data_IF_719303909069
#
_entry.id   IF_719303909069
#
_cell.length_a   1.000
_cell.length_b   1.000
_cell.length_c   1.000
_cell.angle_alpha   90.00
_cell.angle_beta   90.00
_cell.angle_gamma   90.00
#
_symmetry.space_group_name_H-M   'P 1'
#
loop_
_entity.id
_entity.type
_entity.pdbx_description
1 polymer ?
#
# COMPACT_ATOMS: atom_id res chain seq x y z
N UNK A 1 -1.25 -0.97 -17.77
CA UNK A 1 -0.18 -2.39 -18.05
C UNK A 1 0.27 -2.91 -16.85
N UNK A 2 0.42 -3.48 -16.04
CA UNK A 2 1.44 -3.74 -14.89
C UNK A 2 2.59 -4.02 -14.99
N UNK A 3 2.86 -3.03 -13.86
CA UNK A 3 4.57 -2.78 -13.87
C UNK A 3 5.34 -3.82 -13.56
N UNK A 4 4.81 -5.04 -13.46
CA UNK A 4 5.49 -6.30 -13.33
C UNK A 4 5.65 -6.97 -15.10
N UNK A 5 5.34 -6.33 -16.16
CA UNK A 5 5.60 -6.50 -17.36
C UNK A 5 6.75 -5.41 -17.59
N UNK A 6 6.83 -4.38 -16.83
CA UNK A 6 7.78 -3.30 -17.54
C UNK A 6 9.29 -3.65 -16.93
N UNK A 7 10.10 -4.21 -18.03
CA UNK A 7 11.73 -4.20 -17.82
C UNK A 7 11.90 -3.19 -17.01
N UNK A 8 11.35 -1.69 -17.18
CA UNK A 8 12.01 -0.68 -16.75
C UNK A 8 11.83 -0.57 -14.98
N UNK A 9 11.13 -1.05 -14.71
CA UNK A 9 11.07 -1.35 -13.06
C UNK A 9 11.48 -2.65 -12.66
N UNK A 10 11.46 -3.05 -11.45
CA UNK A 10 11.60 -3.90 -10.79
C UNK A 10 11.22 -3.77 -9.31
N UNK A 11 10.30 -5.28 -8.77
CA UNK A 11 9.89 -5.49 -7.99
C UNK A 11 10.95 -5.37 -6.39
N UNK A 12 10.35 -4.45 -5.44
CA UNK A 12 11.40 -4.78 -4.34
C UNK A 12 10.24 -4.99 -3.49
N UNK A 13 9.42 -4.78 -2.91
CA UNK A 13 9.05 -4.89 -1.60
C UNK A 13 7.12 -4.89 -1.88
N UNK A 14 6.39 -5.47 -0.85
CA UNK A 14 4.94 -5.48 -0.75
C UNK A 14 4.26 -5.05 0.70
N UNK A 15 3.48 -4.30 0.58
CA UNK A 15 2.88 -3.76 1.78
C UNK A 15 1.18 -4.09 1.90
N UNK A 16 0.78 -4.25 2.95
CA UNK A 16 -0.58 -3.99 3.04
C UNK A 16 -1.34 -3.01 3.74
N UNK A 17 -2.41 -2.14 3.17
CA UNK A 17 -3.33 -1.29 3.85
C UNK A 17 -4.40 -2.18 4.77
N UNK A 18 -4.43 -2.77 6.01
CA UNK A 18 -5.63 -3.76 6.26
C UNK A 18 -7.14 -2.94 6.68
N UNK A 19 -8.21 -2.70 6.18
CA UNK A 19 -9.03 -1.56 6.90
C UNK A 19 -10.44 -2.39 6.65
N UNK A 20 -11.55 -1.98 7.24
CA UNK A 20 -12.97 -2.44 6.60
C UNK A 20 -13.95 -2.06 5.18
N UNK A 21 -13.70 -2.85 4.78
CA UNK A 21 -14.49 -3.12 3.55
C UNK A 21 -15.57 -1.78 3.01
N UNK A 22 -16.02 -1.70 4.30
CA UNK A 22 -17.39 -0.28 4.40
C UNK A 22 -16.19 1.01 3.83
N UNK A 23 -15.08 0.80 4.24
CA UNK A 23 -14.20 2.60 4.38
C UNK A 23 -13.45 2.43 3.17
N UNK A 24 -13.99 1.83 2.25
CA UNK A 24 -12.95 1.98 0.68
C UNK A 24 -13.72 3.19 0.20
N UNK A 25 -12.32 3.68 -0.23
CA UNK A 25 -12.16 4.90 -0.99
C UNK A 25 -12.77 5.19 -2.12
N UNK A 26 -13.14 6.36 -2.97
CA UNK A 26 -13.85 6.35 -4.15
C UNK A 26 -12.33 6.76 -4.88
N UNK A 27 -12.50 6.05 -6.25
CA UNK A 27 -11.06 6.83 -7.41
C UNK A 27 -10.98 8.03 -6.96
N UNK A 28 -12.65 8.69 -7.19
CA UNK A 28 -12.32 10.18 -7.57
C UNK A 28 -11.49 10.90 -5.75
N UNK A 29 -11.56 10.41 -4.55
CA UNK A 29 -11.33 10.97 -3.30
C UNK A 29 -9.80 10.38 -3.21
N UNK A 30 -9.20 9.13 -3.75
CA UNK A 30 -7.62 8.87 -4.39
C UNK A 30 -7.46 9.68 -4.90
N UNK A 31 -7.10 9.89 -6.29
CA UNK A 31 -6.81 11.20 -7.05
C UNK A 31 -6.76 12.66 -6.18
N UNK A 32 -7.84 13.28 -5.87
CA UNK A 32 -7.64 14.43 -4.42
C UNK A 32 -6.65 14.02 -3.79
N UNK A 33 -6.69 12.90 -3.07
CA UNK A 33 -5.65 12.93 -2.40
C UNK A 33 -3.70 12.95 -2.29
N UNK A 34 -3.94 12.01 -4.08
CA UNK A 34 -2.55 12.03 -4.13
C UNK A 34 -1.99 12.95 -4.96
N UNK A 35 -2.91 14.09 -5.60
CA UNK A 35 -2.49 15.44 -5.96
C UNK A 35 -2.14 16.52 -4.89
N UNK A 36 -2.74 16.21 -3.60
CA UNK A 36 -2.38 16.98 -2.63
C UNK A 36 -1.14 16.32 -1.71
N UNK A 37 -0.57 15.22 -1.45
CA UNK A 37 0.21 14.80 -0.79
C UNK A 37 1.83 15.76 -2.42
N UNK A 38 1.91 15.58 -3.27
CA UNK A 38 2.69 15.74 -4.28
C UNK A 38 2.34 15.71 -5.71
N UNK A 39 2.65 17.12 -6.38
CA UNK A 39 2.75 17.13 -7.81
C UNK A 39 3.60 16.44 -8.71
N UNK A 40 4.53 15.44 -8.01
CA UNK A 40 4.92 14.78 -8.98
C UNK A 40 4.90 13.51 -9.28
N UNK A 41 3.40 12.99 -8.28
CA UNK A 41 3.05 12.07 -8.85
C UNK A 41 2.19 11.39 -9.53
N UNK A 42 2.35 10.88 -10.53
CA UNK A 42 1.68 9.95 -12.11
C UNK A 42 0.41 9.22 -11.60
N UNK A 43 -0.41 9.34 -11.87
CA UNK A 43 -1.50 8.39 -11.62
C UNK A 43 -1.59 7.56 -13.66
N UNK A 44 -0.64 6.68 -13.41
CA UNK A 44 -0.94 6.18 -14.99
C UNK A 44 -2.77 5.62 -15.31
N UNK A 45 -2.53 4.25 -14.26
CA UNK A 45 -3.79 3.66 -14.62
C UNK A 45 -4.72 3.71 -13.01
N UNK A 46 -6.18 3.90 -13.58
CA UNK A 46 -7.04 4.04 -11.82
C UNK A 46 -8.33 3.36 -12.55
N UNK A 47 -8.46 2.47 -11.63
CA UNK A 47 -9.93 1.68 -12.17
C UNK A 47 -10.82 1.17 -10.57
N UNK A 48 -12.61 1.68 -11.26
CA UNK A 48 -13.37 1.55 -9.99
C UNK A 48 -13.97 0.39 -10.53
N UNK A 49 -14.42 0.13 -9.38
CA UNK A 49 -15.96 -1.43 -9.36
C UNK A 49 -16.98 -0.23 -9.94
N UNK A 50 -18.41 -1.07 -10.33
CA UNK A 50 -19.33 -1.03 -10.59
C UNK A 50 -20.15 0.44 -9.63
N UNK A 51 -19.32 0.26 -8.10
CA UNK A 51 -20.24 1.36 -7.33
C UNK A 51 -19.14 3.13 -6.80
N UNK A 52 -17.80 2.85 -8.53
CA UNK A 52 -16.97 3.86 -8.13
C UNK A 52 -15.69 4.13 -6.98
N UNK A 53 -16.00 2.83 -6.43
CA UNK A 53 -14.86 2.50 -5.50
C UNK A 53 -13.43 1.95 -5.89
N UNK A 54 -12.21 1.73 -5.66
CA UNK A 54 -11.06 1.98 -6.45
C UNK A 54 -11.02 0.26 -6.23
N UNK A 55 -10.76 -0.13 -7.49
CA UNK A 55 -10.48 -1.50 -7.63
C UNK A 55 -8.36 -1.84 -7.58
N UNK A 56 -8.34 -0.95 -8.47
CA UNK A 56 -6.57 -0.98 -8.76
C UNK A 56 -5.71 0.51 -9.03
N UNK A 57 -5.01 0.87 -8.49
CA UNK A 57 -4.30 1.84 -8.94
C UNK A 57 -2.42 1.98 -9.58
N UNK A 58 -2.31 2.27 -10.78
CA UNK A 58 -0.89 2.52 -11.30
C UNK A 58 -0.15 3.70 -10.66
N UNK A 59 0.94 3.87 -10.05
CA UNK A 59 1.39 5.24 -9.44
C UNK A 59 2.70 4.84 -9.77
N UNK A 60 3.37 6.66 -10.43
CA UNK A 60 4.79 6.64 -10.29
C UNK A 60 5.21 7.82 -9.52
N UNK A 61 6.26 7.61 -8.90
CA UNK A 61 7.22 8.50 -8.56
C UNK A 61 8.29 9.02 -9.55
N UNK A 62 8.36 9.99 -10.65
CA UNK A 62 9.47 9.96 -10.92
C UNK A 62 10.72 10.65 -10.08
N UNK A 63 10.34 11.86 -9.53
CA UNK A 63 10.69 12.28 -8.69
C UNK A 63 12.14 10.99 -7.34
N UNK A 64 11.30 10.01 -6.94
CA UNK A 64 11.77 9.22 -6.44
C UNK A 64 12.27 7.97 -7.02
N UNK A 65 12.61 7.87 -8.48
CA UNK A 65 12.78 6.44 -9.47
C UNK A 65 11.53 5.05 -9.19
N UNK A 66 10.10 5.65 -7.84
CA UNK A 66 9.58 4.27 -7.82
C UNK A 66 8.50 4.29 -8.74
N UNK A 67 7.71 3.14 -8.52
CA UNK A 67 6.81 3.35 -8.73
C UNK A 67 5.55 2.13 -8.03
N UNK A 68 4.43 2.29 -8.03
CA UNK A 68 3.46 1.86 -6.97
C UNK A 68 2.17 1.02 -8.14
N UNK A 69 2.23 -0.25 -7.77
CA UNK A 69 0.73 -1.11 -8.15
C UNK A 69 -0.19 -1.47 -6.71
N UNK A 70 -1.47 -0.78 -6.86
CA UNK A 70 -2.27 -1.08 -5.81
C UNK A 70 -3.21 -2.28 -6.05
N UNK A 71 -3.66 -3.09 -5.12
CA UNK A 71 -4.79 -4.03 -5.64
C UNK A 71 -5.55 -4.31 -4.60
N UNK A 72 -7.02 -3.87 -4.92
CA UNK A 72 -8.17 -4.14 -3.57
C UNK A 72 -8.33 -6.01 -3.40
N UNK A 73 -7.95 -6.14 -2.50
CA UNK A 73 -8.55 -7.29 -2.08
C UNK A 73 -9.72 -7.10 -0.63
N UNK A 74 -10.98 -8.51 -0.95
CA UNK A 74 -11.67 -8.07 0.18
C UNK A 74 -12.27 -9.91 0.10
N UNK A 75 -13.10 -10.24 1.14
CA UNK A 75 -14.08 -11.62 1.23
C UNK A 75 -13.29 -12.29 2.56
N UNK A 76 -14.18 -13.61 2.60
CA UNK A 76 -14.10 -14.30 3.81
C UNK A 76 -12.43 -14.66 4.30
N UNK A 77 -11.53 -14.94 3.13
CA UNK A 77 -9.96 -15.39 3.36
C UNK A 77 -9.31 -14.25 3.54
N UNK A 78 -9.90 -12.77 3.81
CA UNK A 78 -9.06 -11.54 4.45
C UNK A 78 -8.90 -11.56 5.84
N UNK A 79 -9.98 -12.00 6.95
CA UNK A 79 -10.09 -12.10 8.33
C UNK A 79 -8.85 -13.07 8.75
N UNK A 80 -9.57 -14.51 7.82
CA UNK A 80 -8.40 -15.65 8.36
C UNK A 80 -6.71 -15.05 7.44
N UNK A 81 -6.38 -14.46 6.82
CA UNK A 81 -5.00 -14.23 6.34
C UNK A 81 -4.45 -13.01 7.96
N UNK A 82 -5.41 -11.75 8.53
CA UNK A 82 -5.54 -11.29 9.61
C UNK A 82 -4.67 -11.78 10.66
N UNK A 83 -5.67 -13.06 10.87
CA UNK A 83 -5.40 -13.61 12.16
C UNK A 83 -4.07 -14.69 12.42
N UNK A 84 -3.94 -14.70 11.44
CA UNK A 84 -2.32 -15.26 10.55
C UNK A 84 -1.49 -14.13 10.92
N UNK A 85 -1.42 -12.72 9.92
CA UNK A 85 -0.31 -12.03 10.49
C UNK A 85 -0.74 -11.83 11.30
N UNK A 86 -1.22 -11.58 12.70
CA UNK A 86 -1.37 -11.55 13.91
C UNK A 86 -0.59 -12.58 14.48
N UNK A 87 -0.44 -13.68 14.08
CA UNK A 87 0.32 -14.67 15.29
C UNK A 87 1.80 -14.82 14.63
N UNK A 88 2.31 -13.82 13.14
CA UNK A 88 3.56 -13.47 13.18
C UNK A 88 3.65 -12.50 14.12
N UNK A 89 3.40 -11.55 14.46
CA UNK A 89 3.82 -10.16 14.91
C UNK A 89 3.65 -9.93 16.43
N UNK A 90 5.32 -9.49 16.97
CA UNK A 90 5.39 -9.72 18.09
C UNK A 90 4.52 -8.82 19.04
N UNK A 91 3.55 -9.15 19.62
CA UNK A 91 3.00 -8.46 20.55
C UNK A 91 4.06 -8.01 21.72
N UNK A 92 4.83 -8.96 21.80
CA UNK A 92 6.30 -8.18 22.96
C UNK A 92 6.70 -6.81 22.52
N UNK A 93 6.42 -5.92 23.58
CA UNK A 93 7.01 -5.11 23.79
C UNK A 93 6.76 -3.73 22.75
N UNK A 94 5.15 -4.15 22.03
CA UNK A 94 4.75 -3.42 21.50
C UNK A 94 4.17 -1.37 21.95
N UNK A 95 4.82 -0.24 21.25
CA UNK A 95 4.06 0.60 22.06
C UNK A 95 2.59 0.98 21.99
N UNK A 96 1.99 1.67 22.54
CA UNK A 96 0.68 2.10 22.92
C UNK A 96 -0.06 2.05 21.85
N UNK A 97 0.41 2.94 21.10
CA UNK A 97 0.04 3.22 19.08
C UNK A 97 -0.14 1.52 18.76
N UNK A 98 0.73 0.73 18.35
CA UNK A 98 1.14 -0.32 17.89
C UNK A 98 -0.08 -0.97 18.41
N UNK A 99 -0.27 -1.06 19.73
CA UNK A 99 -1.54 -2.05 20.58
C UNK A 99 -2.96 -1.65 19.84
N UNK A 100 -2.99 -0.13 19.75
CA UNK A 100 -4.29 0.82 18.93
C UNK A 100 -4.56 -0.11 17.53
N UNK A 101 -3.20 0.07 16.22
CA UNK A 101 -3.72 -0.25 15.69
C UNK A 101 -3.58 -2.15 15.25
N UNK A 102 -3.00 -2.67 16.26
CA UNK A 102 -2.84 -4.39 16.49
C UNK A 102 -4.62 -4.51 17.02
N UNK A 103 -5.51 -3.97 17.40
CA UNK A 103 -6.68 -4.00 18.43
C UNK A 103 -7.24 -3.68 16.97
N UNK A 104 -7.34 -2.94 16.39
CA UNK A 104 -8.32 -2.51 15.08
C UNK A 104 -7.91 -3.56 13.67
N UNK A 105 -6.78 -4.26 13.61
CA UNK A 105 -6.50 -5.28 12.59
C UNK A 105 -8.14 -6.61 12.94
N UNK A 106 -8.77 -6.56 13.78
CA UNK A 106 -9.93 -7.64 14.38
C UNK A 106 -10.61 -6.84 13.65
N UNK A 107 -11.26 -6.16 12.97
CA UNK A 107 -12.40 -5.49 12.50
C UNK A 107 -12.03 -5.16 10.80
N UNK A 108 -10.59 -5.86 10.04
CA UNK A 108 -10.59 -5.60 8.59
C UNK A 108 -10.88 -7.15 7.79
N UNK A 109 -11.32 -7.04 7.16
CA UNK A 109 -12.15 -7.63 6.10
C UNK A 109 -11.74 -7.38 4.61
N UNK A 110 -10.80 -6.43 4.45
CA UNK A 110 -10.52 -5.87 2.89
C UNK A 110 -8.80 -5.49 3.32
N UNK A 111 -8.54 -5.82 2.41
CA UNK A 111 -6.72 -5.08 2.34
C UNK A 111 -6.60 -4.21 0.79
N UNK A 112 -5.69 -3.08 0.61
CA UNK A 112 -5.19 -2.77 -0.38
C UNK A 112 -3.46 -3.59 -0.43
N UNK A 113 -3.43 -4.25 -1.18
CA UNK A 113 -2.09 -5.09 -1.62
C UNK A 113 -1.06 -3.72 -2.38
N UNK A 114 -0.32 -3.04 -1.61
CA UNK A 114 0.66 -2.28 -2.59
C UNK A 114 2.44 -3.14 -3.16
N UNK A 115 2.28 -2.81 -4.08
CA UNK A 115 3.82 -3.64 -4.44
C UNK A 115 4.57 -2.51 -5.32
N UNK A 116 5.73 -2.27 -4.62
CA UNK A 116 6.62 -0.96 -5.01
C UNK A 116 7.78 -1.70 -5.56
N UNK A 117 7.98 -1.08 -6.82
CA UNK A 117 9.03 -0.97 -7.73
C UNK A 117 9.94 0.64 -7.96
N UNK A 118 11.12 0.02 -7.92
CA UNK A 118 12.00 0.99 -8.92
C UNK A 118 12.46 0.93 -10.07
N UNK A 119 12.91 1.91 -10.48
CA UNK A 119 13.28 2.18 -11.93
C UNK A 119 15.10 1.56 -11.68
N UNK A 120 15.65 0.93 -12.90
CA UNK A 120 16.12 -0.23 -12.74
C UNK A 120 17.68 0.62 -13.57
N UNK A 121 16.98 2.22 -14.61
CA UNK A 121 18.38 2.75 -14.88
C UNK A 121 18.65 3.84 -14.44
N UNK A 122 17.81 3.97 -12.78
CA UNK A 122 18.55 5.19 -11.24
C UNK A 122 19.60 5.05 -11.03
N UNK A 123 20.07 3.61 -10.71
CA UNK A 123 21.22 3.38 -9.87
C UNK A 123 21.76 2.12 -10.47
N UNK A 124 22.80 2.48 -11.18
CA UNK A 124 23.67 1.40 -12.04
C UNK A 124 24.48 0.47 -10.83
N UNK A 125 23.91 -0.83 -11.52
CA UNK A 125 24.54 -2.09 -10.79
C UNK A 125 25.21 -2.47 -9.37
N UNK A 126 24.94 -1.24 -8.63
CA UNK A 126 25.43 -0.95 -7.04
C UNK A 126 23.47 -1.11 -6.52
N UNK A 127 23.55 -1.50 -5.54
CA UNK A 127 22.20 -1.76 -4.71
C UNK A 127 21.76 -0.53 -4.40
N UNK A 128 20.90 0.12 -5.22
CA UNK A 128 20.10 1.54 -5.28
C UNK A 128 19.98 2.05 -4.15
N UNK A 129 20.50 3.06 -3.37
CA UNK A 129 19.85 3.79 -2.35
C UNK A 129 18.01 3.44 -2.71
N UNK A 130 17.38 2.98 -1.63
CA UNK A 130 16.10 2.85 -1.65
C UNK A 130 15.70 4.19 -1.01
N UNK A 131 14.79 5.34 -1.84
CA UNK A 131 13.92 6.14 -1.25
C UNK A 131 12.89 6.00 -0.74
N UNK A 132 12.45 5.42 0.61
CA UNK A 132 11.02 4.80 0.56
C UNK A 132 10.32 6.05 1.04
N UNK A 133 10.71 7.18 0.73
CA UNK A 133 9.79 8.61 0.77
C UNK A 133 8.25 8.29 0.16
N UNK A 134 8.58 8.26 -1.36
CA UNK A 134 7.50 8.14 -2.30
C UNK A 134 6.38 7.04 -1.46
N UNK A 135 6.49 6.02 -1.12
CA UNK A 135 6.28 4.75 -0.69
C UNK A 135 5.80 5.29 0.38
N UNK A 136 6.45 5.56 1.74
CA UNK A 136 5.21 5.91 3.07
C UNK A 136 4.55 7.14 2.76
N UNK A 137 4.37 7.92 2.01
CA UNK A 137 3.96 9.46 1.87
C UNK A 137 2.29 8.70 1.36
N UNK A 138 2.21 7.54 0.05
CA UNK A 138 1.56 6.97 -0.26
C UNK A 138 0.54 6.07 0.18
N UNK A 139 1.48 4.90 1.41
CA UNK A 139 0.86 4.12 1.95
C UNK A 139 -0.05 4.58 3.16
N UNK A 140 0.74 5.92 3.78
CA UNK A 140 -0.38 6.80 4.96
C UNK A 140 -1.63 7.52 4.57
N UNK A 141 -1.32 7.57 2.87
CA UNK A 141 -2.13 8.81 2.32
C UNK A 141 -3.34 7.32 2.38
N UNK A 142 -3.60 6.23 1.57
CA UNK A 142 -4.09 5.15 1.39
C UNK A 142 -4.91 5.24 2.86
N UNK A 143 -3.64 4.37 3.89
CA UNK A 143 -4.19 4.14 5.31
C UNK A 143 -5.05 5.47 6.04
N UNK A 144 -4.91 6.95 5.64
CA UNK A 144 -5.78 7.59 5.78
C UNK A 144 -7.16 7.75 5.41
N UNK A 145 -7.33 7.44 4.34
CA UNK A 145 -8.75 7.80 3.36
C UNK A 145 -9.45 6.78 3.86
N UNK A 146 -8.90 5.09 4.21
CA UNK A 146 -9.51 3.90 4.34
C UNK A 146 -9.57 3.73 5.72
N UNK A 147 -8.94 4.78 6.80
CA UNK A 147 -8.52 4.41 8.12
C UNK A 147 -8.33 2.65 8.77
N UNK A 148 -7.32 2.78 7.79
CA UNK A 148 -6.75 1.48 7.58
C UNK A 148 -5.54 1.45 8.77
N UNK A 149 -4.80 0.15 8.91
CA UNK A 149 -3.47 0.22 9.02
C UNK A 149 -2.70 -0.29 8.56
N UNK A 150 -1.65 0.06 8.17
CA UNK A 150 -0.16 -0.67 7.20
C UNK A 150 0.85 -1.61 8.01
N UNK A 151 0.48 -2.62 7.18
CA UNK A 151 1.58 -3.42 8.08
C UNK A 151 2.83 -3.92 6.56
N UNK A 152 4.10 -4.41 7.04
CA UNK A 152 4.62 -4.97 6.57
C UNK A 152 4.49 -5.92 7.12
N UNK A 153 4.23 -7.28 5.91
CA UNK A 153 4.09 -8.60 5.68
C UNK A 153 5.84 -9.61 5.84
N UNK A 154 6.48 -8.82 5.12
CA UNK A 154 8.01 -9.41 5.30
C UNK A 154 8.55 -9.15 6.98
N UNK A 155 8.77 -8.06 7.41
CA UNK A 155 9.05 -8.10 9.00
C UNK A 155 7.91 -8.23 10.09
N UNK A 156 6.70 -8.43 9.83
CA UNK A 156 5.69 -8.72 11.04
C UNK A 156 5.36 -7.11 11.29
N UNK A 157 5.57 -6.27 11.22
CA UNK A 157 5.64 -5.25 11.53
C UNK A 157 4.83 -3.63 11.25
N UNK A 158 4.17 -2.84 12.40
CA UNK A 158 3.20 -2.05 11.52
C UNK A 158 4.55 -0.94 10.73
N UNK A 159 3.83 0.29 9.45
CA UNK A 159 4.44 0.86 9.64
C UNK A 159 3.92 2.46 9.95
#
# INVERSE_FOLDING_TARGET
MSLFENPIYRWRETYFVLFESASRPSVELIKQALSDLETSYQVEEIRADGGGQMESLTLISPSDFAAMDVTYLAGEEIPLQVDELKQELDFSGLTDEEQEKAAQLDACDARFEVFHFEQMDAFGDDDGFLDPGALLNVLECLAGLCKGVVVDPQSGGFV
#
